data_IF_739923451370
#
_entry.id   IF_739923451370
#
_cell.length_a   1.000
_cell.length_b   1.000
_cell.length_c   1.000
_cell.angle_alpha   90.00
_cell.angle_beta   90.00
_cell.angle_gamma   90.00
#
_symmetry.space_group_name_H-M   'P 1'
#
loop_
_entity.id
_entity.type
_entity.pdbx_description
1 polymer ?
#
# COMPACT_ATOMS: atom_id res chain seq x y z
N UNK A 1 65.54 -42.36 -22.87
CA UNK A 1 66.23 -41.31 -22.05
C UNK A 1 65.83 -40.76 -21.59
N UNK A 2 65.66 -40.69 -20.19
CA UNK A 2 65.95 -40.11 -18.59
C UNK A 2 65.39 -38.87 -18.54
N UNK A 3 64.74 -38.61 -17.71
CA UNK A 3 64.63 -38.60 -15.95
C UNK A 3 65.31 -37.28 -15.98
N UNK A 4 64.19 -36.46 -15.23
CA UNK A 4 64.47 -35.94 -13.64
C UNK A 4 63.47 -35.52 -13.00
N UNK A 5 63.07 -35.81 -12.01
CA UNK A 5 62.24 -35.36 -10.76
C UNK A 5 62.66 -33.90 -10.23
N UNK A 6 61.48 -33.17 -9.96
CA UNK A 6 61.49 -31.86 -8.74
C UNK A 6 60.14 -32.12 -8.04
N UNK A 7 60.36 -32.59 -6.90
CA UNK A 7 59.71 -32.55 -6.28
C UNK A 7 59.78 -31.46 -5.36
N UNK A 8 58.65 -30.20 -5.38
CA UNK A 8 58.20 -29.29 -3.92
C UNK A 8 57.05 -29.18 -4.18
N UNK A 9 56.34 -29.46 -2.82
CA UNK A 9 56.06 -28.85 -1.43
C UNK A 9 54.89 -27.45 -1.50
N UNK A 10 53.70 -28.54 -0.79
CA UNK A 10 53.64 -27.97 0.30
C UNK A 10 52.12 -26.72 -0.03
N UNK A 11 51.40 -26.69 -0.83
CA UNK A 11 50.21 -25.92 -0.49
C UNK A 11 48.95 -26.69 0.68
N UNK A 12 49.26 -26.31 1.71
CA UNK A 12 48.52 -26.59 2.53
C UNK A 12 47.14 -25.33 2.43
N UNK A 13 45.98 -26.43 2.05
CA UNK A 13 44.81 -25.83 2.19
C UNK A 13 44.38 -25.30 3.66
N UNK A 14 44.00 -23.80 4.10
CA UNK A 14 43.94 -23.75 5.04
C UNK A 14 42.32 -23.84 5.01
N UNK A 15 41.43 -25.79 5.48
CA UNK A 15 40.09 -25.67 5.98
C UNK A 15 39.84 -25.05 6.68
N UNK A 16 38.95 -23.98 6.44
CA UNK A 16 38.33 -23.22 7.48
C UNK A 16 37.24 -24.06 8.34
N UNK A 17 37.71 -24.09 9.59
CA UNK A 17 37.11 -24.18 10.83
C UNK A 17 35.58 -23.71 10.98
N UNK A 18 34.43 -23.94 10.06
CA UNK A 18 33.16 -23.17 10.50
C UNK A 18 32.93 -23.64 11.81
N UNK A 19 32.94 -22.29 12.32
CA UNK A 19 32.41 -22.38 13.83
C UNK A 19 31.31 -22.66 14.19
N UNK A 20 30.91 -23.43 15.11
CA UNK A 20 29.42 -23.90 15.03
C UNK A 20 28.31 -22.83 15.26
N UNK A 21 28.78 -21.65 15.93
CA UNK A 21 28.25 -20.19 15.76
C UNK A 21 27.69 -20.01 14.57
N UNK A 22 28.34 -20.20 13.60
CA UNK A 22 28.34 -19.85 12.06
C UNK A 22 27.27 -20.17 11.34
N UNK A 23 26.78 -21.72 11.62
CA UNK A 23 25.54 -22.78 11.48
C UNK A 23 24.47 -22.64 12.14
N UNK A 24 24.73 -22.07 13.40
CA UNK A 24 23.84 -21.89 14.45
C UNK A 24 23.09 -20.16 14.16
N UNK A 25 23.91 -19.24 13.47
CA UNK A 25 23.31 -18.14 12.84
C UNK A 25 23.07 -18.28 11.56
N UNK A 26 23.44 -19.29 10.95
CA UNK A 26 22.59 -19.51 9.66
C UNK A 26 21.25 -20.42 9.66
N UNK A 27 20.81 -20.93 10.41
CA UNK A 27 19.70 -21.66 10.91
C UNK A 27 18.64 -21.21 11.33
N UNK A 28 19.19 -20.06 12.28
CA UNK A 28 18.02 -19.18 12.84
C UNK A 28 17.71 -18.27 11.96
N UNK A 29 18.39 -17.91 11.07
CA UNK A 29 18.02 -16.83 10.19
C UNK A 29 17.23 -17.27 8.69
N UNK A 30 17.46 -18.58 8.55
CA UNK A 30 16.78 -19.52 7.82
C UNK A 30 15.01 -19.73 8.45
N UNK A 31 15.32 -20.18 9.72
CA UNK A 31 14.00 -20.38 10.63
C UNK A 31 13.19 -19.13 10.58
N UNK A 32 13.50 -17.74 10.68
CA UNK A 32 12.84 -16.37 10.78
C UNK A 32 12.79 -16.25 8.94
N UNK A 33 13.07 -16.45 8.47
CA UNK A 33 13.06 -16.51 6.90
C UNK A 33 11.58 -17.43 6.61
N UNK A 34 11.60 -18.81 7.05
CA UNK A 34 10.52 -19.63 7.01
C UNK A 34 9.34 -19.25 7.39
N UNK A 35 9.28 -18.48 8.62
CA UNK A 35 8.55 -17.89 9.45
C UNK A 35 7.84 -17.01 8.73
N UNK A 36 8.40 -15.65 8.40
CA UNK A 36 7.77 -15.02 7.22
C UNK A 36 7.43 -15.46 6.41
N UNK A 37 7.29 -16.41 5.83
CA UNK A 37 6.86 -16.91 4.33
C UNK A 37 5.80 -17.40 4.41
N UNK A 38 5.20 -17.73 6.03
CA UNK A 38 4.14 -18.78 6.19
C UNK A 38 2.58 -17.49 7.07
N UNK A 39 3.45 -16.23 6.64
CA UNK A 39 2.05 -15.49 6.57
C UNK A 39 1.49 -14.72 5.71
N UNK A 40 1.55 -14.70 4.22
CA UNK A 40 0.99 -14.02 3.24
C UNK A 40 -0.72 -14.55 3.30
N UNK A 41 -1.40 -14.04 3.75
CA UNK A 41 -2.95 -14.47 3.73
C UNK A 41 -3.72 -13.83 2.74
N UNK A 42 -4.25 -13.91 1.50
CA UNK A 42 -4.82 -13.19 0.82
C UNK A 42 -5.54 -11.83 1.74
N UNK A 43 -5.88 -10.39 1.23
CA UNK A 43 -6.62 -9.42 1.73
C UNK A 43 -8.17 -9.76 1.83
N UNK A 44 -8.68 -10.11 2.69
CA UNK A 44 -10.03 -10.05 3.51
C UNK A 44 -10.07 -9.16 4.38
N UNK A 45 -11.28 -8.89 4.42
CA UNK A 45 -12.03 -8.42 5.63
C UNK A 45 -13.50 -8.65 5.91
N UNK A 46 -14.33 -8.58 7.15
CA UNK A 46 -15.73 -9.00 7.53
C UNK A 46 -16.02 -7.67 7.36
N UNK A 47 -17.45 -8.12 6.93
CA UNK A 47 -18.90 -6.91 6.78
C UNK A 47 -20.09 -7.53 7.39
N UNK A 48 -20.43 -6.52 8.69
CA UNK A 48 -21.75 -6.83 8.99
C UNK A 48 -23.01 -6.46 8.09
N UNK A 49 -24.34 -7.05 8.29
CA UNK A 49 -25.11 -7.36 7.61
C UNK A 49 -25.81 -5.38 7.36
N UNK A 50 -25.65 -4.19 7.78
CA UNK A 50 -25.56 -3.41 7.42
C UNK A 50 -24.63 -1.93 7.25
N UNK A 51 -22.95 -2.65 7.14
CA UNK A 51 -22.06 -2.02 7.68
C UNK A 51 -21.75 -1.80 6.08
N UNK A 52 -21.50 -0.29 5.54
CA UNK A 52 -20.91 -0.34 4.36
C UNK A 52 -19.30 0.04 4.54
N UNK A 53 -18.30 -0.87 3.97
CA UNK A 53 -17.01 -0.42 3.97
C UNK A 53 -16.20 -0.03 2.79
N UNK A 54 -15.59 1.13 2.72
CA UNK A 54 -14.96 1.82 1.93
C UNK A 54 -13.46 1.66 2.27
N UNK A 55 -13.03 1.62 0.41
CA UNK A 55 -11.59 1.71 0.07
C UNK A 55 -11.39 2.72 -0.47
N UNK A 56 -10.06 3.33 -0.40
CA UNK A 56 -9.65 5.04 -0.92
C UNK A 56 -8.52 4.15 -1.86
N UNK A 57 -8.85 4.20 -3.28
CA UNK A 57 -7.81 3.85 -4.50
C UNK A 57 -7.30 5.29 -4.98
N UNK A 58 -6.09 5.76 -4.62
CA UNK A 58 -5.87 7.06 -5.76
C UNK A 58 -5.34 6.47 -7.34
N UNK A 59 -6.35 6.56 -8.14
CA UNK A 59 -6.39 6.29 -9.51
C UNK A 59 -6.18 7.45 -10.82
N UNK A 60 -5.32 7.44 -11.45
CA UNK A 60 -4.98 8.22 -12.87
C UNK A 60 -6.15 8.60 -13.31
N UNK A 61 -5.90 9.69 -14.49
CA UNK A 61 -7.04 10.25 -15.30
C UNK A 61 -7.14 8.74 -16.05
N UNK A 62 -8.08 8.67 -16.65
CA UNK A 62 -8.33 7.64 -18.06
C UNK A 62 -7.83 6.04 -17.70
N UNK A 63 -8.01 5.93 -16.56
CA UNK A 63 -6.78 4.85 -15.94
C UNK A 63 -8.56 3.19 -16.06
N UNK A 64 -8.14 2.33 -16.37
CA UNK A 64 -9.33 1.39 -16.16
C UNK A 64 -9.00 0.43 -15.11
N UNK A 65 -9.95 0.38 -14.07
CA UNK A 65 -10.25 -0.45 -12.99
C UNK A 65 -10.92 -1.48 -12.68
N UNK A 66 -10.56 -2.66 -12.45
CA UNK A 66 -11.16 -4.00 -12.43
C UNK A 66 -10.71 -4.18 -10.58
N UNK A 67 -12.38 -4.79 -10.45
CA UNK A 67 -12.54 -5.04 -9.49
C UNK A 67 -13.08 -6.51 -9.00
N UNK A 68 -12.70 -7.42 -8.72
CA UNK A 68 -12.90 -8.54 -8.52
C UNK A 68 -13.26 -8.99 -6.71
N UNK A 69 -14.42 -9.54 -6.07
CA UNK A 69 -14.65 -9.48 -4.88
C UNK A 69 -15.18 -11.20 -4.70
N UNK A 70 -15.12 -11.68 -3.86
CA UNK A 70 -15.87 -13.52 -3.52
C UNK A 70 -16.27 -13.01 -1.81
N UNK A 71 -17.72 -13.53 -1.77
CA UNK A 71 -18.01 -13.43 -0.47
C UNK A 71 -17.79 -15.10 0.62
N UNK A 72 -17.81 -15.06 1.88
CA UNK A 72 -18.15 -16.34 2.41
C UNK A 72 -18.40 -16.06 3.46
N UNK A 73 -19.18 -17.14 3.87
CA UNK A 73 -20.17 -16.94 4.95
C UNK A 73 -19.65 -18.09 5.96
N UNK A 74 -19.76 -17.63 7.80
CA UNK A 74 -19.25 -18.68 8.72
C UNK A 74 -20.48 -19.64 8.74
N UNK A 75 -19.85 -20.83 8.56
CA UNK A 75 -20.82 -21.52 9.15
C UNK A 75 -21.12 -22.16 10.55
N UNK A 76 -21.09 -21.99 12.01
CA UNK A 76 -21.37 -22.22 12.87
C UNK A 76 -21.42 -23.85 13.11
N UNK A 77 -22.00 -24.94 12.61
CA UNK A 77 -22.44 -26.23 12.82
C UNK A 77 -21.21 -26.68 11.83
N UNK A 78 -20.31 -26.41 11.27
CA UNK A 78 -19.34 -26.85 10.63
C UNK A 78 -17.84 -26.39 11.31
N UNK A 79 -18.08 -25.42 11.31
CA UNK A 79 -16.91 -24.43 11.87
C UNK A 79 -15.87 -24.02 11.01
N UNK A 80 -16.74 -24.13 9.43
CA UNK A 80 -15.97 -23.85 8.08
C UNK A 80 -16.70 -22.25 7.48
N UNK A 81 -15.97 -21.93 7.03
CA UNK A 81 -16.24 -21.04 5.74
C UNK A 81 -16.84 -21.55 4.66
N UNK A 82 -18.22 -21.29 4.43
CA UNK A 82 -19.09 -21.65 3.30
C UNK A 82 -18.53 -21.16 1.83
N UNK A 83 -18.33 -21.70 1.09
CA UNK A 83 -18.21 -21.04 -0.44
C UNK A 83 -19.32 -20.00 -0.73
N UNK A 84 -19.11 -19.60 -1.98
CA UNK A 84 -20.13 -18.12 -2.25
C UNK A 84 -21.72 -19.09 -2.32
N UNK A 85 -22.51 -18.32 -0.83
CA UNK A 85 -23.84 -18.68 -1.13
C UNK A 85 -24.76 -18.24 -2.25
N UNK A 86 -25.56 -19.00 -3.01
CA UNK A 86 -26.53 -18.18 -3.88
C UNK A 86 -27.60 -17.62 -2.94
N UNK A 87 -28.21 -15.94 -3.44
CA UNK A 87 -28.51 -15.28 -2.82
C UNK A 87 -28.21 -14.18 -1.63
N UNK A 88 -27.12 -14.09 -1.45
CA UNK A 88 -25.83 -13.01 -0.58
C UNK A 88 -26.20 -12.03 -1.71
N UNK A 89 -26.66 -10.97 -1.95
CA UNK A 89 -26.40 -9.68 -2.54
C UNK A 89 -25.32 -8.49 -1.96
N UNK A 90 -24.24 -8.27 -2.94
CA UNK A 90 -23.57 -7.50 -2.65
C UNK A 90 -23.54 -5.69 -3.29
N UNK A 91 -23.89 -5.17 -3.27
CA UNK A 91 -23.92 -3.45 -3.18
C UNK A 91 -22.97 -3.12 -3.35
N UNK A 92 -22.19 -2.62 -5.14
CA UNK A 92 -20.92 -1.45 -5.00
C UNK A 92 -21.16 -0.08 -5.74
N UNK A 93 -20.69 0.35 -5.41
CA UNK A 93 -20.97 1.96 -5.13
C UNK A 93 -19.20 2.53 -5.49
N UNK A 94 -18.91 3.20 -6.41
CA UNK A 94 -17.75 3.82 -7.18
C UNK A 94 -18.16 5.33 -7.02
N UNK A 95 -17.16 6.07 -6.05
CA UNK A 95 -17.01 8.01 -5.91
C UNK A 95 -15.88 8.00 -6.89
N UNK A 96 -16.00 9.46 -7.49
CA UNK A 96 -14.57 9.84 -7.63
C UNK A 96 -13.96 10.97 -6.90
N UNK A 97 -13.18 11.58 -6.98
CA UNK A 97 -12.65 12.30 -6.29
C UNK A 97 -13.55 13.95 -5.64
N UNK A 98 -14.75 13.81 -7.06
CA UNK A 98 -15.44 14.78 -6.43
C UNK A 98 -16.95 14.71 -5.53
N UNK A 99 -17.01 13.16 -5.42
CA UNK A 99 -18.25 12.67 -4.86
C UNK A 99 -18.88 12.21 -5.86
N UNK A 100 -18.81 12.09 -6.76
CA UNK A 100 -20.00 12.18 -7.86
C UNK A 100 -20.06 10.21 -7.93
N UNK A 101 -21.02 9.95 -8.30
CA UNK A 101 -21.16 8.01 -8.12
C UNK A 101 -20.58 7.70 -9.71
N UNK A 102 -19.38 7.03 -9.59
CA UNK A 102 -19.08 6.83 -11.36
C UNK A 102 -19.70 5.33 -11.15
N UNK A 103 -19.65 4.59 -10.78
CA UNK A 103 -21.06 2.93 -10.35
C UNK A 103 -21.34 3.02 -9.11
N UNK A 104 -22.61 2.63 -9.67
CA UNK A 104 -23.55 1.77 -8.58
C UNK A 104 -24.43 0.73 -9.04
N UNK A 105 -23.77 -0.47 -8.84
CA UNK A 105 -24.65 -1.91 -9.12
C UNK A 105 -24.51 -2.53 -7.79
N UNK A 106 -25.58 -3.69 -8.00
CA UNK A 106 -25.84 -4.61 -6.92
C UNK A 106 -25.41 -5.77 -7.85
N UNK A 107 -24.84 -7.21 -7.39
CA UNK A 107 -23.86 -8.20 -7.59
C UNK A 107 -24.73 -9.12 -6.70
N UNK A 108 -24.18 -10.73 -7.54
CA UNK A 108 -24.27 -11.90 -6.47
C UNK A 108 -23.25 -11.73 -5.32
N UNK A 109 -22.96 -13.21 -4.58
CA UNK A 109 -21.85 -13.77 -3.64
C UNK A 109 -20.61 -13.27 -4.22
N UNK A 110 -20.46 -13.43 -5.56
CA UNK A 110 -19.20 -12.92 -6.19
C UNK A 110 -19.49 -11.99 -7.59
N UNK A 111 -18.85 -11.36 -7.67
CA UNK A 111 -19.02 -9.91 -8.70
C UNK A 111 -17.37 -9.92 -9.03
N UNK A 112 -17.96 -8.79 -10.88
CA UNK A 112 -16.83 -8.69 -11.28
C UNK A 112 -17.25 -7.04 -11.47
N UNK A 113 -16.97 -5.88 -11.25
CA UNK A 113 -16.95 -4.89 -11.47
C UNK A 113 -15.70 -3.70 -12.52
N UNK A 114 -16.00 -3.25 -13.26
CA UNK A 114 -15.05 -2.33 -13.99
C UNK A 114 -15.93 -0.96 -14.16
N UNK A 115 -14.68 -0.12 -13.89
CA UNK A 115 -15.35 1.57 -14.32
C UNK A 115 -13.72 2.29 -15.06
N UNK A 116 -13.89 3.27 -15.26
CA UNK A 116 -12.71 4.33 -15.69
C UNK A 116 -12.84 5.28 -14.91
N UNK A 117 -11.45 5.41 -14.52
CA UNK A 117 -11.74 7.03 -13.96
C UNK A 117 -11.56 8.17 -15.10
N UNK A 118 -12.19 9.23 -14.84
CA UNK A 118 -12.30 10.25 -15.94
C UNK A 118 -11.74 12.00 -15.25
N UNK A 119 -11.28 11.54 -13.74
CA UNK A 119 -10.91 12.41 -13.19
C UNK A 119 -9.56 12.14 -11.98
N UNK A 120 -8.04 12.11 -12.33
CA UNK A 120 -7.09 11.83 -11.10
C UNK A 120 -7.58 12.07 -9.59
N UNK A 121 -7.21 11.22 -8.47
CA UNK A 121 -7.24 11.11 -7.67
C UNK A 121 -7.76 9.92 -6.81
N UNK A 122 -8.31 10.73 -5.93
CA UNK A 122 -9.05 9.25 -4.00
C UNK A 122 -10.31 8.97 -5.06
N UNK A 123 -10.25 7.76 -5.43
CA UNK A 123 -11.47 7.38 -6.08
C UNK A 123 -12.11 6.15 -4.55
N UNK A 124 -13.59 6.57 -3.91
CA UNK A 124 -13.65 5.88 -2.89
C UNK A 124 -14.75 4.57 -3.61
N UNK A 125 -13.78 3.34 -3.32
CA UNK A 125 -14.64 1.80 -3.42
C UNK A 125 -15.49 1.20 -2.41
N UNK A 126 -16.78 1.45 -2.32
CA UNK A 126 -17.60 1.41 -1.41
C UNK A 126 -18.35 -0.46 -1.55
N UNK A 127 -18.39 -1.16 -0.73
CA UNK A 127 -19.07 -2.40 -0.57
C UNK A 127 -20.25 -2.34 0.49
N UNK A 128 -21.26 -3.05 0.34
CA UNK A 128 -22.45 -3.09 1.65
C UNK A 128 -23.67 -4.34 1.17
N UNK A 129 -23.63 -5.22 1.55
CA UNK A 129 -24.03 -6.02 1.88
C UNK A 129 -25.79 -5.86 2.20
N UNK A 130 -26.82 -6.36 0.93
CA UNK A 130 -27.79 -6.11 0.57
C UNK A 130 -28.82 -7.37 0.79
N UNK A 131 -28.03 -8.45 1.67
CA UNK A 131 -28.60 -9.42 2.02
C UNK A 131 -29.37 -9.65 3.56
N UNK A 132 -30.88 -9.70 3.28
CA UNK A 132 -31.76 -10.47 4.37
C UNK A 132 -31.29 -11.61 5.13
N UNK A 133 -30.87 -12.43 4.07
CA UNK A 133 -30.30 -13.54 5.25
C UNK A 133 -29.30 -13.59 6.23
N UNK A 134 -28.75 -12.54 6.27
CA UNK A 134 -28.01 -12.40 7.19
C UNK A 134 -28.06 -12.75 8.21
N UNK A 135 -29.65 -12.22 8.59
CA UNK A 135 -30.17 -12.00 10.17
C UNK A 135 -30.48 -13.42 10.58
N UNK A 136 -30.54 -14.34 10.00
CA UNK A 136 -30.72 -15.83 9.75
C UNK A 136 -29.63 -16.49 10.27
N UNK A 137 -28.17 -16.14 10.26
CA UNK A 137 -27.23 -16.53 10.97
C UNK A 137 -26.07 -15.39 11.82
N UNK A 138 -26.31 -16.68 12.84
CA UNK A 138 -26.11 -15.64 14.54
C UNK A 138 -24.67 -15.81 14.27
N UNK A 139 -24.67 -13.85 13.96
CA UNK A 139 -23.50 -13.01 13.80
C UNK A 139 -23.49 -12.12 12.90
N UNK A 140 -23.77 -12.81 12.17
CA UNK A 140 -24.17 -11.59 10.82
C UNK A 140 -22.86 -11.14 9.85
N UNK A 141 -21.70 -11.57 10.70
CA UNK A 141 -20.65 -11.10 9.51
C UNK A 141 -20.32 -12.19 8.37
N UNK A 142 -19.91 -11.15 7.31
CA UNK A 142 -19.63 -12.19 6.11
C UNK A 142 -17.94 -11.86 5.82
N UNK A 143 -17.30 -12.63 5.54
CA UNK A 143 -15.98 -12.63 4.81
C UNK A 143 -15.72 -12.10 3.70
N UNK A 144 -14.94 -10.78 3.05
CA UNK A 144 -14.94 -10.41 1.55
C UNK A 144 -13.97 -10.78 1.17
N UNK A 145 -13.55 -11.06 0.44
CA UNK A 145 -12.31 -11.30 -0.39
C UNK A 145 -12.42 -9.86 -1.52
N UNK A 146 -11.62 -9.14 -1.73
CA UNK A 146 -11.35 -7.94 -2.69
C UNK A 146 -9.97 -8.06 -2.85
N UNK A 147 -10.14 -8.16 -4.58
CA UNK A 147 -8.85 -7.82 -5.25
C UNK A 147 -9.01 -6.71 -6.24
N UNK A 148 -8.27 -5.65 -6.64
CA UNK A 148 -8.41 -4.27 -7.10
C UNK A 148 -7.28 -4.46 -8.02
N UNK A 149 -7.25 -4.65 -9.40
CA UNK A 149 -6.29 -4.14 -10.36
C UNK A 149 -6.80 -2.65 -11.31
N UNK A 150 -5.99 -2.31 -11.59
CA UNK A 150 -5.56 -0.86 -12.31
C UNK A 150 -4.97 -0.87 -13.17
N UNK A 151 -5.02 0.19 -13.85
CA UNK A 151 -4.23 0.24 -14.76
C UNK A 151 -4.26 -1.06 -16.13
N UNK A 152 -3.12 -1.40 -16.30
CA UNK A 152 -2.19 -2.86 -17.28
C UNK A 152 -2.60 -4.07 -16.62
N UNK A 153 -2.52 -4.15 -15.46
CA UNK A 153 -3.07 -5.31 -14.71
C UNK A 153 -4.50 -5.69 -15.32
N UNK A 154 -5.30 -4.84 -15.37
CA UNK A 154 -6.74 -5.14 -15.69
C UNK A 154 -6.81 -5.81 -17.23
N UNK A 155 -5.57 -5.54 -18.11
CA UNK A 155 -5.59 -6.42 -19.13
C UNK A 155 -5.63 -7.66 -19.10
N UNK A 156 -6.43 -8.53 -19.79
CA UNK A 156 -6.26 -10.08 -20.15
C UNK A 156 -5.82 -10.48 -21.50
N UNK A 157 -4.22 -10.36 -21.48
CA UNK A 157 -3.26 -10.06 -22.68
C UNK A 157 -3.80 -11.50 -23.50
N UNK A 158 -4.06 -12.56 -22.72
CA UNK A 158 -4.19 -14.09 -23.54
C UNK A 158 -5.54 -13.93 -23.75
N UNK A 159 -6.38 -13.35 -23.30
CA UNK A 159 -7.32 -13.15 -24.54
C UNK A 159 -7.75 -12.18 -25.75
N UNK A 160 -7.03 -11.05 -25.23
CA UNK A 160 -6.67 -10.05 -26.56
C UNK A 160 -5.76 -11.07 -27.36
N UNK A 161 -4.67 -12.09 -27.49
CA UNK A 161 -3.86 -12.33 -28.56
C UNK A 161 -4.50 -13.47 -28.73
N UNK A 162 -5.82 -14.29 -28.43
CA UNK A 162 -6.81 -15.37 -29.07
C UNK A 162 -7.71 -14.12 -29.67
N UNK A 163 -7.92 -13.47 -29.61
CA UNK A 163 -9.26 -12.63 -30.70
C UNK A 163 -8.59 -11.84 -31.58
N UNK A 164 -7.39 -11.37 -31.65
CA UNK A 164 -6.71 -10.55 -32.36
C UNK A 164 -6.08 -11.18 -33.34
N UNK A 165 -5.37 -12.29 -33.36
CA UNK A 165 -4.38 -13.87 -33.68
C UNK A 165 -3.12 -13.02 -33.86
N UNK A 166 -2.25 -11.94 -32.89
CA UNK A 166 -1.59 -11.95 -32.39
C UNK A 166 -0.37 -12.94 -32.28
N UNK A 167 0.53 -12.81 -32.55
CA UNK A 167 1.98 -13.28 -32.54
C UNK A 167 2.69 -13.44 -31.26
N UNK A 168 3.31 -13.73 -30.41
CA UNK A 168 3.70 -13.56 -29.09
C UNK A 168 4.52 -12.16 -28.89
N UNK A 169 5.82 -11.82 -29.82
CA UNK A 169 6.23 -10.63 -30.19
C UNK A 169 5.19 -9.20 -30.02
N UNK A 170 3.88 -9.39 -30.93
CA UNK A 170 3.21 -7.98 -31.06
C UNK A 170 2.82 -8.22 -29.80
N UNK A 171 2.21 -8.63 -29.03
CA UNK A 171 1.45 -9.35 -28.17
C UNK A 171 2.36 -8.40 -26.84
N UNK A 172 3.94 -8.86 -26.69
CA UNK A 172 4.91 -8.26 -25.73
C UNK A 172 4.80 -6.57 -26.13
N UNK A 173 4.75 -6.63 -27.33
CA UNK A 173 5.14 -5.36 -27.97
C UNK A 173 4.01 -4.04 -27.86
N UNK A 174 2.76 -4.83 -27.34
CA UNK A 174 1.18 -4.27 -27.04
C UNK A 174 1.25 -3.55 -25.36
N UNK A 175 1.58 -4.83 -25.08
CA UNK A 175 2.01 -4.67 -23.42
C UNK A 175 2.86 -3.72 -22.98
N UNK A 176 4.24 -3.87 -23.72
CA UNK A 176 5.36 -2.35 -23.84
C UNK A 176 4.85 -1.01 -23.82
N UNK A 177 3.67 -0.80 -24.95
CA UNK A 177 2.81 0.36 -25.16
C UNK A 177 2.13 0.95 -24.48
N UNK A 178 1.51 -0.48 -23.24
CA UNK A 178 0.68 -0.16 -22.48
C UNK A 178 0.62 0.46 -21.06
N UNK A 179 2.14 -0.20 -21.05
CA UNK A 179 3.03 -0.03 -19.74
C UNK A 179 3.64 1.38 -19.79
N UNK A 180 4.12 1.76 -21.29
CA UNK A 180 4.36 2.99 -21.34
C UNK A 180 3.49 4.28 -21.19
N UNK A 181 2.63 4.14 -21.95
CA UNK A 181 1.55 4.99 -21.49
C UNK A 181 1.10 5.06 -19.91
N UNK A 182 0.76 3.74 -19.28
CA UNK A 182 0.30 3.99 -18.04
C UNK A 182 1.40 4.49 -17.59
N UNK A 183 3.21 4.62 -17.35
CA UNK A 183 4.20 5.01 -16.88
C UNK A 183 3.88 6.61 -16.98
N UNK A 184 3.42 7.30 -17.86
CA UNK A 184 3.12 8.37 -18.56
C UNK A 184 2.21 9.12 -17.58
N UNK A 185 1.43 8.94 -17.78
CA UNK A 185 -0.25 9.14 -17.18
C UNK A 185 0.14 9.27 -15.61
N UNK A 186 0.98 8.32 -14.77
CA UNK A 186 1.48 8.09 -13.42
C UNK A 186 2.37 9.07 -13.46
N UNK A 187 3.41 9.59 -14.53
CA UNK A 187 4.56 10.79 -14.09
C UNK A 187 4.01 11.97 -13.91
N UNK A 188 2.79 12.01 -14.71
CA UNK A 188 1.79 13.09 -14.95
C UNK A 188 1.12 13.75 -13.98
N UNK A 189 0.49 13.04 -13.65
CA UNK A 189 -0.41 12.88 -11.66
C UNK A 189 1.03 13.02 -10.68
N UNK A 190 1.76 12.45 -10.91
CA UNK A 190 3.09 12.63 -9.74
C UNK A 190 3.25 14.15 -9.70
N UNK A 191 3.24 14.71 -10.97
CA UNK A 191 3.69 16.00 -11.28
C UNK A 191 2.93 17.18 -10.47
N UNK A 192 1.76 16.83 -10.96
CA UNK A 192 0.97 17.33 -10.42
C UNK A 192 0.57 17.70 -8.71
N UNK A 193 0.54 16.32 -8.57
CA UNK A 193 0.54 15.95 -6.89
C UNK A 193 2.13 16.60 -6.54
N UNK A 194 2.91 16.94 -6.85
CA UNK A 194 4.12 17.22 -6.10
C UNK A 194 4.66 19.16 -6.17
N UNK A 195 3.44 19.58 -6.94
CA UNK A 195 3.15 20.97 -6.94
C UNK A 195 2.81 21.24 -5.97
N UNK A 196 1.42 20.41 -5.88
CA UNK A 196 0.36 20.80 -4.48
C UNK A 196 1.30 20.26 -3.12
N UNK A 197 1.66 19.21 -3.23
CA UNK A 197 2.70 18.93 -2.46
C UNK A 197 3.97 20.31 -2.09
N UNK A 198 4.20 20.78 -2.99
CA UNK A 198 5.11 21.77 -2.31
C UNK A 198 4.47 23.56 -2.02
N UNK A 199 3.33 23.63 -2.59
CA UNK A 199 2.86 24.94 -2.12
C UNK A 199 2.05 24.46 -0.57
N UNK A 200 1.68 23.44 -0.01
CA UNK A 200 1.73 23.11 1.16
C UNK A 200 2.79 23.39 2.19
N UNK A 201 3.98 22.51 1.90
CA UNK A 201 5.38 22.38 2.27
C UNK A 201 6.02 24.05 2.69
N UNK A 202 5.51 24.91 0.74
CA UNK A 202 6.10 26.47 1.29
C UNK A 202 5.25 27.09 2.66
N UNK A 203 3.78 26.78 2.36
CA UNK A 203 3.48 28.01 3.83
C UNK A 203 3.80 27.14 5.18
N UNK A 204 3.70 25.78 4.91
CA UNK A 204 4.26 25.33 6.31
C UNK A 204 5.51 26.18 6.97
N UNK A 205 6.56 25.28 6.08
CA UNK A 205 7.96 26.44 6.55
C UNK A 205 7.97 27.70 6.26
N UNK A 206 7.03 28.65 6.34
CA UNK A 206 7.20 30.13 6.54
C UNK A 206 6.10 30.16 8.03
N UNK A 207 5.63 29.40 8.55
CA UNK A 207 4.66 29.69 9.58
C UNK A 207 5.93 29.39 10.64
N UNK A 208 6.52 27.90 10.49
CA UNK A 208 7.36 27.61 11.19
C UNK A 208 8.56 28.46 11.64
N UNK A 209 9.08 29.38 10.11
CA UNK A 209 9.71 30.39 10.02
C UNK A 209 9.44 31.51 10.96
N UNK A 210 8.36 31.88 10.94
CA UNK A 210 7.91 33.20 11.53
C UNK A 210 7.62 32.82 13.05
N UNK A 211 7.19 31.56 13.39
CA UNK A 211 7.33 31.39 14.90
C UNK A 211 8.95 31.30 15.85
N UNK A 212 9.53 30.24 14.84
CA UNK A 212 10.69 30.60 15.33
C UNK A 212 11.69 32.04 15.40
N UNK A 213 11.48 33.01 14.48
CA UNK A 213 11.34 33.84 15.05
C UNK A 213 11.34 34.77 16.01
N UNK A 214 10.18 34.67 16.23
CA UNK A 214 9.01 34.98 17.37
C UNK A 214 9.56 34.47 18.75
N UNK A 215 9.62 33.17 18.41
CA UNK A 215 10.61 32.90 20.00
C UNK A 215 11.70 33.41 20.37
N UNK A 216 12.25 33.23 19.28
CA UNK A 216 14.12 34.08 19.38
C UNK A 216 14.57 35.45 20.16
N UNK A 217 13.16 36.09 19.59
CA UNK A 217 12.85 37.51 19.88
C UNK A 217 12.76 37.85 21.48
N UNK A 218 11.55 36.97 21.54
CA UNK A 218 10.73 36.66 22.98
C UNK A 218 12.28 36.05 24.24
N UNK A 219 13.01 35.48 23.72
CA UNK A 219 14.29 34.97 24.49
C UNK A 219 14.93 35.78 24.31
N UNK A 220 15.69 37.13 23.30
CA UNK A 220 16.44 38.11 23.78
C UNK A 220 16.19 38.92 24.48
N UNK A 221 14.63 39.00 24.76
CA UNK A 221 13.68 40.34 25.23
C UNK A 221 13.77 39.77 26.93
N UNK A 222 13.75 38.63 27.00
CA UNK A 222 14.21 38.12 28.15
C UNK A 222 15.09 37.90 28.84
N UNK A 223 16.10 37.52 28.53
CA UNK A 223 17.62 37.73 28.40
C UNK A 223 17.76 39.29 29.33
N UNK A 224 17.71 40.28 28.33
CA UNK A 224 18.08 41.37 28.51
C UNK A 224 17.39 41.80 29.73
N UNK A 225 15.96 41.49 30.06
CA UNK A 225 15.55 41.85 31.13
C UNK A 225 15.68 41.14 32.31
N UNK A 226 16.07 40.18 32.36
CA UNK A 226 16.97 39.43 33.37
C UNK A 226 18.28 39.98 33.86
N UNK A 227 19.26 40.17 32.82
CA UNK A 227 20.35 40.65 32.94
C UNK A 227 20.43 42.16 33.65
N UNK A 228 18.82 42.90 33.46
CA UNK A 228 19.09 44.04 33.80
C UNK A 228 18.31 44.51 35.14
N UNK A 229 17.64 42.97 35.70
CA UNK A 229 16.72 43.11 36.85
C UNK A 229 17.94 42.66 38.10
N UNK A 230 18.48 41.41 37.39
CA UNK A 230 19.96 41.08 38.22
C UNK A 230 20.55 42.14 38.66
N UNK A 231 21.22 43.15 37.72
CA UNK A 231 22.26 43.96 38.23
C UNK A 231 21.17 45.37 39.03
N UNK A 232 20.64 45.51 38.60
CA UNK A 232 19.59 46.10 39.66
C UNK A 232 19.11 45.52 41.33
N UNK A 233 19.40 44.13 41.07
CA UNK A 233 19.30 43.87 42.35
C UNK A 233 20.58 43.44 43.53
N UNK A 234 21.47 43.69 42.55
CA UNK A 234 22.95 43.47 43.45
C UNK A 234 23.20 44.86 43.92
N UNK A 235 23.03 46.06 43.14
CA UNK A 235 23.20 47.16 43.56
C UNK A 235 22.29 47.64 44.40
N UNK A 236 20.95 47.21 44.51
CA UNK A 236 20.23 47.55 45.82
C UNK A 236 20.80 46.85 47.24
N UNK A 237 21.13 45.43 46.70
CA UNK A 237 21.99 45.18 48.10
C UNK A 237 23.41 45.62 48.69
N UNK A 238 24.14 46.30 48.00
CA UNK A 238 25.30 46.62 48.10
C UNK A 238 26.49 45.35 48.03
N UNK A 239 26.20 44.49 47.16
CA UNK A 239 26.86 43.20 46.81
C UNK A 239 28.23 43.46 46.20
N UNK A 240 28.18 44.99 45.38
CA UNK A 240 29.59 44.90 44.62
C UNK A 240 29.27 46.52 44.62
#
# INVERSE_FOLDING_TARGET
AQAHAGELDGGRAMAGVDSPQRLAMGRRALLLLALCAVGVRGLYFHIGETEKRCFIEEIPDETMVIGNYRTQMWDKQKEVFLPSTPGLGMHVEVKDPEGKVVLSRQYGSEGRFTFTSHTPGDHQICLHSNSTRMALFAGGRLRVHLDIQVGEHANNYPEIAAKDKLTELQLRARQLLDQVEQIQKEQDYQRYREERFRLTSESTNQRVLWWSIAQTVILILTGIWQMRHLKSFFEAKKLV
#
